data_IF_873692707438
#
_entry.id   IF_873692707438
#
_cell.length_a   1.000
_cell.length_b   1.000
_cell.length_c   1.000
_cell.angle_alpha   90.00
_cell.angle_beta   90.00
_cell.angle_gamma   90.00
#
_symmetry.space_group_name_H-M   'P 1'
#
loop_
_entity.id
_entity.type
_entity.pdbx_description
1 polymer ?
#
# COMPACT_ATOMS: atom_id res chain seq x y z
N UNK A 1 3.71 -2.55 7.45
CA UNK A 1 3.11 -1.71 6.48
C UNK A 1 3.72 -1.45 5.48
N UNK A 2 5.66 -1.34 5.17
CA UNK A 2 6.29 -0.95 4.55
C UNK A 2 6.22 -2.51 3.27
N UNK A 3 6.63 -3.50 3.94
CA UNK A 3 6.49 -4.75 3.19
C UNK A 3 5.44 -5.38 2.62
N UNK A 4 4.35 -4.90 2.97
CA UNK A 4 3.03 -5.19 2.72
C UNK A 4 2.82 -4.63 1.49
N UNK A 5 2.83 -2.83 1.25
CA UNK A 5 2.44 -2.75 0.28
C UNK A 5 3.35 -3.09 -0.90
N UNK A 6 4.70 -3.03 -0.90
CA UNK A 6 5.31 -3.72 -1.45
C UNK A 6 4.79 -5.47 -2.34
N UNK A 7 4.33 -6.42 -1.51
CA UNK A 7 3.50 -7.82 -1.74
C UNK A 7 2.76 -7.29 -2.48
N UNK A 8 1.75 -6.42 -2.08
CA UNK A 8 0.74 -6.40 -2.99
C UNK A 8 0.82 -5.39 -4.21
N UNK A 9 1.54 -4.82 -4.07
CA UNK A 9 1.76 -3.82 -5.56
C UNK A 9 2.59 -5.17 -6.47
N UNK A 10 3.20 -6.28 -5.92
CA UNK A 10 3.82 -7.27 -7.15
C UNK A 10 2.27 -8.43 -7.23
N UNK A 11 2.29 -8.55 -5.72
CA UNK A 11 0.60 -9.50 -6.55
C UNK A 11 -0.39 -8.78 -7.39
N UNK A 12 -0.75 -8.02 -7.56
CA UNK A 12 -1.84 -7.09 -8.33
C UNK A 12 -1.07 -6.23 -9.31
N UNK A 13 0.01 -6.64 -9.72
CA UNK A 13 1.14 -6.24 -10.96
C UNK A 13 1.07 -4.53 -11.32
N UNK A 14 0.93 -4.00 -10.37
CA UNK A 14 1.49 -2.35 -9.91
C UNK A 14 2.58 -2.30 -9.40
N UNK A 15 2.91 -1.28 -10.87
CA UNK A 15 4.56 -0.71 -10.50
C UNK A 15 4.24 0.87 -9.78
N UNK A 16 5.02 1.27 -9.19
CA UNK A 16 5.58 2.21 -7.82
C UNK A 16 4.61 3.77 -8.74
N UNK A 17 5.43 3.81 -10.29
CA UNK A 17 4.78 4.72 -11.29
C UNK A 17 3.05 4.61 -11.22
N UNK A 18 2.82 3.11 -11.61
CA UNK A 18 1.50 3.00 -11.55
C UNK A 18 0.84 3.63 -10.02
N UNK A 19 0.96 3.21 -9.06
CA UNK A 19 0.57 3.65 -7.79
C UNK A 19 0.78 5.37 -7.91
N UNK A 20 1.40 5.88 -8.69
CA UNK A 20 1.79 7.59 -8.27
C UNK A 20 0.19 8.30 -9.13
N UNK A 21 0.46 7.13 -10.69
CA UNK A 21 -0.43 7.71 -11.50
C UNK A 21 -2.01 7.89 -11.01
N UNK A 22 -2.53 6.62 -10.33
CA UNK A 22 -3.90 6.15 -9.58
C UNK A 22 -4.13 6.71 -8.46
N UNK A 23 -2.86 7.15 -7.37
CA UNK A 23 -3.33 7.98 -6.03
C UNK A 23 -3.20 9.21 -6.16
N UNK A 24 -2.68 9.91 -7.63
CA UNK A 24 -1.82 11.24 -8.23
C UNK A 24 -0.71 11.60 -6.97
N UNK A 25 -0.40 10.46 -6.27
CA UNK A 25 0.85 10.90 -5.40
C UNK A 25 1.93 10.85 -5.99
N UNK A 26 3.23 12.27 -5.85
CA UNK A 26 4.58 11.88 -6.73
C UNK A 26 5.10 10.41 -5.70
N UNK A 27 5.76 9.83 -7.23
CA UNK A 27 6.70 9.08 -6.57
C UNK A 27 8.02 8.66 -5.07
N UNK A 28 8.58 10.02 -4.76
CA UNK A 28 9.13 10.42 -3.92
C UNK A 28 8.18 10.64 -2.44
N UNK A 29 7.42 11.08 -2.71
CA UNK A 29 6.08 10.93 -1.38
C UNK A 29 6.17 9.44 -1.48
N UNK A 30 5.52 8.34 -1.84
CA UNK A 30 4.93 7.21 -2.35
C UNK A 30 6.24 6.79 -1.26
N UNK A 31 7.55 6.76 -2.25
CA UNK A 31 8.75 6.06 -1.21
C UNK A 31 9.14 6.52 -0.07
N UNK A 32 8.59 7.84 0.28
CA UNK A 32 8.75 8.46 1.67
C UNK A 32 7.63 7.62 2.29
N UNK A 33 6.34 7.72 2.15
CA UNK A 33 5.03 6.50 2.62
C UNK A 33 5.46 5.15 2.78
N UNK A 34 5.83 4.54 1.68
CA UNK A 34 5.96 3.25 2.01
C UNK A 34 7.37 3.11 3.07
N UNK A 35 8.69 3.81 3.25
CA UNK A 35 9.72 3.80 3.83
C UNK A 35 9.43 3.97 5.21
N UNK A 36 8.20 5.22 5.29
CA UNK A 36 8.17 5.39 6.56
C UNK A 36 6.32 6.04 7.10
N UNK A 37 5.95 4.60 6.87
CA UNK A 37 4.03 4.89 7.20
C UNK A 37 3.94 5.57 8.19
N UNK A 38 4.33 5.74 9.43
CA UNK A 38 4.04 6.11 10.53
C UNK A 38 3.75 7.95 10.30
N UNK A 39 4.24 8.49 9.53
CA UNK A 39 4.23 9.68 9.18
C UNK A 39 3.04 10.33 7.92
N UNK A 40 2.09 8.99 7.82
CA UNK A 40 1.12 9.38 6.29
C UNK A 40 0.38 9.34 7.43
N UNK A 41 -0.53 10.62 6.45
CA UNK A 41 -1.84 10.86 6.36
C UNK A 41 -2.77 9.65 6.26
N UNK A 42 -3.95 9.53 6.93
CA UNK A 42 -4.80 8.81 6.41
C UNK A 42 -5.64 8.64 5.46
N UNK A 43 -6.05 9.83 4.74
CA UNK A 43 -6.16 10.08 3.31
C UNK A 43 -5.39 9.23 2.54
N UNK A 44 -3.99 9.35 2.56
CA UNK A 44 -2.97 8.57 1.86
C UNK A 44 -2.84 7.00 1.99
N UNK A 45 -3.40 6.70 3.38
CA UNK A 45 -3.56 5.03 3.20
C UNK A 45 -4.55 4.85 2.73
N UNK A 46 -5.84 5.60 2.80
CA UNK A 46 -6.87 5.37 2.19
C UNK A 46 -7.04 5.12 0.38
N UNK A 47 -6.06 6.39 0.18
CA UNK A 47 -6.22 5.85 -1.72
C UNK A 47 -4.94 4.78 -1.80
N UNK A 48 -4.01 4.59 -1.32
CA UNK A 48 -2.92 3.69 -1.28
C UNK A 48 -3.98 2.28 -0.84
N UNK A 49 -4.86 2.05 -0.14
CA UNK A 49 -5.87 0.76 -0.31
C UNK A 49 -6.52 0.51 -1.24
N UNK A 50 -7.53 1.92 -1.45
CA UNK A 50 -8.27 1.82 -2.75
C UNK A 50 -7.17 0.98 -3.78
N UNK A 51 -6.27 1.89 -4.07
CA UNK A 51 -5.54 1.17 -5.80
C UNK A 51 -5.21 -0.35 -5.82
N UNK A 52 -4.69 -0.66 -4.22
CA UNK A 52 -4.58 -1.81 -4.14
C UNK A 52 -5.53 -2.69 -4.05
N UNK A 53 -6.39 -2.76 -3.87
CA UNK A 53 -7.87 -2.83 -3.89
C UNK A 53 -7.61 -4.23 -2.60
N UNK A 54 -7.51 -3.42 -1.44
CA UNK A 54 -7.92 -4.09 -0.05
C UNK A 54 -8.58 -2.99 1.09
N UNK A 55 -8.57 -3.87 2.24
CA UNK A 55 -9.27 -2.93 3.39
C UNK A 55 -7.37 -2.51 3.80
N UNK A 56 -8.02 -1.55 4.32
CA UNK A 56 -7.13 -0.27 5.07
C UNK A 56 -6.86 -1.18 6.70
N UNK A 57 -7.42 -2.18 6.91
CA UNK A 57 -7.24 -3.33 7.88
C UNK A 57 -6.13 -4.16 7.06
N UNK A 58 -6.20 -4.94 6.35
CA UNK A 58 -5.15 -5.84 5.01
C UNK A 58 -4.13 -4.97 4.76
N UNK A 59 -4.07 -3.54 4.73
CA UNK A 59 -3.17 -3.07 4.32
C UNK A 59 -1.91 -2.56 5.58
N UNK A 60 -2.72 -2.39 6.25
CA UNK A 60 -1.74 -2.22 8.11
C UNK A 60 -1.49 -3.55 8.30
N UNK A 61 -2.21 -4.48 8.27
CA UNK A 61 -1.95 -6.25 8.71
C UNK A 61 -0.49 -6.41 8.92
N UNK A 62 0.18 -6.51 9.86
CA UNK A 62 1.99 -6.47 9.72
C UNK A 62 2.05 -7.93 9.81
N UNK A 63 1.19 -9.01 9.90
CA UNK A 63 1.29 -10.85 9.73
C UNK A 63 0.68 -10.76 8.33
N UNK A 64 1.68 -10.80 7.27
CA UNK A 64 1.69 -11.22 5.90
C UNK A 64 0.20 -12.46 6.27
N UNK A 65 -0.50 -12.30 5.45
CA UNK A 65 -1.99 -12.93 5.15
C UNK A 65 -1.34 -14.44 5.88
N UNK A 66 -1.45 -15.23 6.87
CA UNK A 66 -1.52 -16.48 7.08
C UNK A 66 -3.31 -16.90 6.41
N UNK A 67 -3.14 -17.06 5.04
CA UNK A 67 -4.18 -17.77 4.42
C UNK A 67 -5.00 -18.99 5.73
N UNK A 68 -6.27 -18.36 6.37
CA UNK A 68 -6.95 -19.53 6.63
C UNK A 68 -7.95 -19.10 5.85
N UNK A 69 -7.57 -20.27 4.90
CA UNK A 69 -8.90 -20.49 4.21
C UNK A 69 -9.52 -21.89 5.20
N UNK A 70 -10.06 -21.60 5.64
CA UNK A 70 -10.87 -23.00 6.40
C UNK A 70 -11.96 -22.78 5.73
#
# INVERSE_FOLDING_TARGET
>A
MSERIKQLMVKRGITIEGLSRETMINIQTLNKIIEMPDESDVTTIKLIALVLNVSIDELLDEKGGEDNAK
#
